data_IF_077869859982
#
_entry.id   IF_077869859982
#
_cell.length_a   1.000
_cell.length_b   1.000
_cell.length_c   1.000
_cell.angle_alpha   90.00
_cell.angle_beta   90.00
_cell.angle_gamma   90.00
#
_symmetry.space_group_name_H-M   'P 1'
#
loop_
_entity.id
_entity.type
_entity.pdbx_description
1 polymer ?
#
# COMPACT_ATOMS: atom_id res chain seq x y z
N UNK A 1 -10.60 0.57 19.15
CA UNK A 1 -9.78 -0.03 19.22
C UNK A 1 -9.50 -0.50 17.57
N UNK A 2 -8.53 0.35 16.89
CA UNK A 2 -9.36 0.32 15.16
C UNK A 2 -7.97 -1.75 14.76
N UNK A 3 -8.54 -1.99 14.91
CA UNK A 3 -7.40 -3.45 14.03
C UNK A 3 -6.38 -2.84 13.14
N UNK A 4 -5.45 -3.20 13.37
CA UNK A 4 -4.05 -2.75 12.01
C UNK A 4 -4.45 -3.46 10.93
N UNK A 5 -5.38 -4.57 10.87
CA UNK A 5 -5.61 -4.65 9.46
C UNK A 5 -6.57 -4.57 9.09
N UNK A 6 -7.99 -3.41 9.78
CA UNK A 6 -8.72 -2.81 8.74
C UNK A 6 -8.31 -1.54 8.61
N UNK A 7 -7.19 -0.81 9.67
CA UNK A 7 -6.67 0.22 8.86
C UNK A 7 -6.06 0.37 7.67
N UNK A 8 -5.03 -0.61 7.63
CA UNK A 8 -4.30 -1.51 6.31
C UNK A 8 -5.19 -0.96 5.51
N UNK A 9 -6.21 -1.75 5.30
CA UNK A 9 -7.01 -2.14 4.38
C UNK A 9 -7.83 -0.82 3.81
N UNK A 10 -8.13 -0.20 4.73
CA UNK A 10 -8.99 1.73 4.73
C UNK A 10 -8.19 2.73 4.11
N UNK A 11 -6.86 2.38 4.33
CA UNK A 11 -6.10 3.25 4.01
C UNK A 11 -5.47 2.72 2.14
N UNK A 12 -5.40 1.19 2.34
CA UNK A 12 -5.24 1.46 0.69
C UNK A 12 -6.59 1.38 -0.27
N UNK A 13 -7.50 1.09 0.07
CA UNK A 13 -8.93 1.44 -0.94
C UNK A 13 -8.98 3.29 -0.55
N UNK A 14 -8.52 3.40 0.29
CA UNK A 14 -8.83 4.97 0.01
C UNK A 14 -7.47 5.61 -1.05
N UNK A 15 -6.79 5.27 -0.84
CA UNK A 15 -5.39 5.29 -1.71
C UNK A 15 -5.48 4.72 -2.97
N UNK A 16 -6.04 3.93 -3.37
CA UNK A 16 -6.40 3.31 -4.67
C UNK A 16 -7.58 4.36 -5.18
N UNK A 17 -8.73 4.29 -4.56
CA UNK A 17 -9.44 5.61 -5.04
C UNK A 17 -9.12 6.52 -5.60
N UNK A 18 -8.19 7.49 -4.63
CA UNK A 18 -7.35 9.00 -4.77
C UNK A 18 -6.76 8.81 -6.30
N UNK A 19 -6.08 7.95 -6.62
CA UNK A 19 -5.24 7.46 -7.64
C UNK A 19 -6.19 7.04 -8.78
N UNK A 20 -7.53 6.77 -8.05
CA UNK A 20 -8.20 6.66 -9.78
C UNK A 20 -8.66 7.89 -10.21
N UNK A 21 -8.96 8.75 -8.97
CA UNK A 21 -9.67 9.79 -9.67
C UNK A 21 -8.79 11.05 -10.35
N UNK A 22 -7.75 10.74 -9.39
CA UNK A 22 -6.75 11.69 -10.01
C UNK A 22 -6.05 11.43 -11.30
N UNK A 23 -5.92 9.93 -11.79
CA UNK A 23 -5.39 9.67 -12.87
C UNK A 23 -7.23 9.76 -13.99
N UNK A 24 -8.32 9.96 -13.80
CA UNK A 24 -9.60 10.41 -14.49
C UNK A 24 -9.07 11.60 -14.88
N UNK A 25 -8.88 12.66 -13.38
CA UNK A 25 -8.54 14.15 -13.90
C UNK A 25 -7.54 14.29 -15.35
N UNK A 26 -6.46 13.67 -14.89
CA UNK A 26 -5.28 13.90 -15.76
C UNK A 26 -5.83 13.05 -16.97
N UNK A 27 -6.88 12.46 -17.92
CA UNK A 27 -7.17 11.65 -18.76
C UNK A 27 -8.39 13.39 -19.09
N UNK A 28 -8.56 13.54 -18.48
CA UNK A 28 -9.97 14.65 -18.96
C UNK A 28 -9.59 16.30 -18.91
N UNK A 29 -8.15 16.42 -18.59
CA UNK A 29 -7.16 17.01 -18.59
C UNK A 29 -7.82 18.37 -18.08
N UNK A 30 -8.49 18.14 -16.63
CA UNK A 30 -8.65 18.80 -15.80
C UNK A 30 -7.80 19.63 -14.95
N UNK A 31 -8.19 20.60 -15.49
CA UNK A 31 -7.16 22.07 -14.40
C UNK A 31 -6.59 21.39 -13.36
N UNK A 32 -5.94 21.35 -12.63
CA UNK A 32 -5.07 21.26 -11.41
C UNK A 32 -4.95 19.48 -11.50
N UNK A 33 -4.90 18.52 -11.90
CA UNK A 33 -5.00 17.25 -12.28
C UNK A 33 -3.77 17.17 -11.67
N UNK A 34 -2.80 17.57 -12.15
CA UNK A 34 -1.38 17.70 -11.43
C UNK A 34 -0.86 17.48 -9.69
N UNK A 35 -1.73 18.38 -9.15
CA UNK A 35 -1.47 18.39 -7.55
C UNK A 35 -2.63 17.64 -6.86
N UNK A 36 -3.56 17.06 -8.09
CA UNK A 36 -4.50 15.89 -7.34
C UNK A 36 -3.95 14.58 -7.14
N UNK A 37 -2.83 14.51 -8.30
CA UNK A 37 -2.24 13.41 -8.40
C UNK A 37 -1.01 13.48 -6.87
N UNK A 38 -0.56 14.61 -6.84
CA UNK A 38 0.61 14.80 -6.00
C UNK A 38 -0.19 14.17 -4.22
N UNK A 39 -0.96 14.48 -4.28
CA UNK A 39 -1.92 14.48 -3.03
C UNK A 39 -2.15 12.82 -2.95
N UNK A 40 -2.39 12.34 -4.07
CA UNK A 40 -2.30 10.75 -4.13
C UNK A 40 -1.32 9.86 -3.77
N UNK A 41 -0.01 10.31 -4.55
CA UNK A 41 1.38 9.85 -3.71
C UNK A 41 1.56 10.34 -2.52
N UNK A 42 1.15 11.42 -1.51
CA UNK A 42 1.70 11.64 -0.45
C UNK A 42 0.70 10.25 0.16
N UNK A 43 -0.74 10.26 0.06
CA UNK A 43 -1.80 9.29 0.68
C UNK A 43 -1.34 8.15 0.32
N UNK A 44 -0.02 7.55 -0.34
CA UNK A 44 0.73 6.35 -0.75
C UNK A 44 1.02 5.77 0.20
N UNK A 45 2.23 6.91 1.02
CA UNK A 45 3.59 6.49 2.13
C UNK A 45 2.35 6.64 3.12
N UNK A 46 1.05 6.37 3.05
CA UNK A 46 0.29 6.34 4.91
C UNK A 46 -0.17 4.72 5.10
N UNK A 47 0.07 4.38 3.31
CA UNK A 47 -0.26 2.83 3.31
C UNK A 47 1.38 2.27 3.40
N UNK A 48 1.88 2.81 2.16
CA UNK A 48 3.17 1.97 2.20
C UNK A 48 4.32 1.72 3.42
N UNK A 49 4.32 2.68 3.92
CA UNK A 49 5.31 2.88 5.43
C UNK A 49 4.97 1.48 6.37
N UNK A 50 3.53 1.06 7.00
CA UNK A 50 3.29 0.20 7.38
C UNK A 50 3.20 -1.11 7.14
N UNK A 51 2.99 -1.07 5.93
CA UNK A 51 3.42 -2.21 5.22
C UNK A 51 5.33 -2.88 5.30
N UNK A 52 5.98 -1.21 4.26
CA UNK A 52 7.27 -1.59 4.70
C UNK A 52 7.84 -2.43 6.22
N UNK A 53 7.50 -1.48 7.13
CA UNK A 53 7.79 -2.20 8.64
C UNK A 53 7.21 -3.39 8.88
N UNK A 54 5.95 -3.95 8.45
CA UNK A 54 5.26 -5.31 8.69
C UNK A 54 6.56 -5.94 7.78
N UNK A 55 7.18 -5.79 6.46
CA UNK A 55 7.95 -6.39 5.82
C UNK A 55 9.07 -6.77 6.21
N UNK A 56 9.90 -5.72 6.71
CA UNK A 56 11.07 -6.13 7.54
C UNK A 56 11.36 -6.89 8.39
N UNK A 57 10.32 -6.01 9.86
CA UNK A 57 10.13 -6.82 10.46
C UNK A 57 10.07 -8.35 10.71
N UNK A 58 9.56 -8.69 9.93
CA UNK A 58 9.02 -10.24 9.51
C UNK A 58 10.34 -10.88 9.28
N UNK A 59 10.38 -12.19 10.14
CA UNK A 59 11.33 -12.94 10.60
C UNK A 59 11.28 -14.32 9.65
N UNK A 60 10.21 -14.29 9.01
CA UNK A 60 9.68 -15.68 8.23
C UNK A 60 9.85 -15.93 6.89
N UNK A 61 10.52 -14.22 6.44
CA UNK A 61 10.37 -14.28 5.08
C UNK A 61 11.82 -13.97 4.43
N UNK A 62 12.51 -14.86 3.49
CA UNK A 62 14.04 -14.29 2.73
C UNK A 62 14.38 -12.93 2.54
N UNK A 63 15.36 -12.89 2.32
CA UNK A 63 15.99 -11.38 1.95
C UNK A 63 15.15 -11.10 0.68
N UNK A 64 15.45 -11.94 -0.35
CA UNK A 64 15.13 -12.55 -1.80
C UNK A 64 13.84 -11.76 -1.92
N UNK A 65 12.78 -12.93 -0.94
CA UNK A 65 11.25 -12.43 -0.70
C UNK A 65 10.84 -10.28 -0.59
N UNK A 66 11.67 -10.48 0.26
CA UNK A 66 11.43 -9.09 1.14
C UNK A 66 11.38 -7.78 0.05
N UNK A 67 12.90 -8.30 -0.82
CA UNK A 67 13.00 -7.34 -1.75
C UNK A 67 11.67 -7.45 -2.94
N UNK A 68 11.32 -8.44 -3.43
CA UNK A 68 10.38 -8.56 -4.80
C UNK A 68 9.11 -7.97 -4.29
N UNK A 69 8.99 -7.80 -2.81
CA UNK A 69 7.50 -7.23 -1.88
C UNK A 69 7.83 -5.68 -1.77
N UNK A 70 8.93 -5.01 -1.69
CA UNK A 70 9.32 -3.78 -2.28
C UNK A 70 9.58 -3.07 -3.38
N UNK A 71 9.97 -4.08 -3.97
CA UNK A 71 10.10 -3.65 -5.67
C UNK A 71 8.80 -3.95 -6.05
N UNK A 72 7.81 -4.58 -5.86
CA UNK A 72 6.32 -4.60 -6.60
C UNK A 72 5.78 -3.47 -5.68
N UNK A 73 5.53 -3.34 -4.27
CA UNK A 73 4.96 -2.19 -3.72
C UNK A 73 4.99 -0.56 -4.90
N UNK A 74 6.91 -0.57 -5.00
CA UNK A 74 7.06 0.60 -5.94
C UNK A 74 6.68 0.66 -7.42
N UNK A 75 7.17 -0.56 -8.30
CA UNK A 75 6.43 -0.09 -9.91
C UNK A 75 4.91 -0.89 -9.67
N UNK A 76 4.72 -1.95 -9.22
CA UNK A 76 3.36 -2.14 -9.78
C UNK A 76 2.21 -1.99 -8.05
N UNK A 77 2.28 -0.77 -7.71
CA UNK A 77 1.51 -0.61 -6.37
C UNK A 77 0.35 -1.12 -6.30
N UNK A 78 -0.62 -1.10 -7.16
CA UNK A 78 -1.92 -0.98 -6.81
C UNK A 78 -2.25 -2.82 -6.55
N UNK A 79 -1.20 -3.56 -7.73
CA UNK A 79 -1.64 -4.96 -7.78
C UNK A 79 -0.76 -5.58 -6.60
N UNK A 80 0.31 -4.99 -6.23
CA UNK A 80 1.16 -5.38 -5.07
C UNK A 80 0.51 -5.21 -3.86
N UNK A 81 -0.23 -3.84 -3.96
CA UNK A 81 -1.06 -3.54 -2.71
C UNK A 81 -2.22 -4.65 -2.24
N UNK A 82 -2.80 -4.48 -3.73
CA UNK A 82 -3.87 -5.54 -3.43
C UNK A 82 -3.45 -7.01 -3.11
N UNK A 83 -2.60 -7.83 -3.48
CA UNK A 83 -1.93 -8.60 -2.72
C UNK A 83 -0.94 -9.46 -1.91
N UNK A 84 -0.90 -7.86 -1.14
CA UNK A 84 -0.37 -7.86 0.26
C UNK A 84 -1.09 -7.34 0.95
N UNK A 85 -2.40 -6.70 1.12
CA UNK A 85 -3.41 -6.80 2.06
C UNK A 85 -4.10 -7.83 1.79
N UNK A 86 -4.89 -8.45 0.93
CA UNK A 86 -5.75 -9.60 1.02
C UNK A 86 -5.06 -10.95 1.26
N UNK A 87 -3.95 -10.92 0.66
CA UNK A 87 -3.34 -12.57 0.31
C UNK A 87 -2.02 -12.78 1.33
N UNK A 88 -1.07 -11.62 1.57
CA UNK A 88 0.48 -12.01 1.62
C UNK A 88 0.40 -11.66 3.36
N UNK A 89 -0.45 -10.91 3.67
CA UNK A 89 -0.29 -10.52 5.23
C UNK A 89 -0.52 -11.28 6.39
N UNK A 90 -1.72 -12.19 6.02
CA UNK A 90 -1.86 -13.44 6.81
C UNK A 90 -0.08 -13.98 7.19
N UNK A 91 -0.10 -14.11 6.57
CA UNK A 91 1.42 -15.10 6.21
C UNK A 91 2.66 -14.27 6.70
N UNK A 92 2.95 -12.74 6.39
CA UNK A 92 3.63 -12.17 6.79
C UNK A 92 4.07 -11.07 7.95
N UNK A 93 2.84 -11.13 8.18
CA UNK A 93 2.71 -9.68 9.89
C UNK A 93 1.57 -10.85 10.94
N UNK A 94 1.83 -12.19 10.64
CA UNK A 94 1.25 -12.89 11.94
C UNK A 94 2.23 -13.24 12.89
N UNK A 95 3.44 -12.55 13.06
CA UNK A 95 4.26 -12.20 14.33
C UNK A 95 3.86 -11.37 15.58
N UNK A 96 3.02 -10.66 14.91
CA UNK A 96 2.68 -9.35 15.94
C UNK A 96 1.18 -9.71 16.10
N UNK A 97 0.58 -10.39 16.21
CA UNK A 97 -1.30 -11.06 16.80
C UNK A 97 -0.58 -11.42 17.87
N UNK A 98 0.52 -12.37 18.05
CA UNK A 98 1.00 -12.87 19.39
C UNK A 98 1.52 -12.33 20.58
N UNK A 99 1.63 -11.14 20.41
CA UNK A 99 2.11 -10.50 21.98
C UNK A 99 0.79 -9.28 22.25
#
# INVERSE_FOLDING_TARGET
>A
MIDKGQFLRATFLFNMALTLVGAMFKILHYPNAETFLMFAIIAMMSYALPVFLEIFRSTRIDTAEKLMWITGMLCLTPLAGYLYVFKARKRIANSELRK
#
